data_IF_550444758952
#
_entry.id   IF_550444758952
#
_cell.length_a   1.000
_cell.length_b   1.000
_cell.length_c   1.000
_cell.angle_alpha   90.00
_cell.angle_beta   90.00
_cell.angle_gamma   90.00
#
_symmetry.space_group_name_H-M   'P 1'
#
loop_
_entity.id
_entity.type
_entity.pdbx_description
1 polymer ?
#
# COMPACT_ATOMS: atom_id res chain seq x y z
N UNK A 1 -3.95 0.29 17.22
CA UNK A 1 -5.64 0.21 17.16
C UNK A 1 -6.31 -0.75 17.63
N UNK A 2 -7.50 -0.42 17.66
CA UNK A 2 -8.18 -1.67 18.38
C UNK A 2 -9.33 -2.62 17.43
N UNK A 3 -9.82 -3.63 17.94
CA UNK A 3 -10.67 -4.50 17.38
C UNK A 3 -11.97 -3.67 16.87
N UNK A 4 -12.50 -2.86 17.94
CA UNK A 4 -13.16 -2.03 17.22
C UNK A 4 -13.64 -0.89 16.09
N UNK A 5 -12.22 -0.65 16.44
CA UNK A 5 -11.71 0.61 15.21
C UNK A 5 -11.75 -0.55 13.74
N UNK A 6 -11.06 -1.16 13.76
CA UNK A 6 -11.09 -1.99 12.34
C UNK A 6 -12.80 -2.66 11.84
N UNK A 7 -13.45 -2.73 12.94
CA UNK A 7 -14.74 -3.18 12.51
C UNK A 7 -15.77 -1.84 12.03
N UNK A 8 -15.43 -0.72 12.17
CA UNK A 8 -15.60 0.95 12.15
C UNK A 8 -15.41 0.74 10.47
N UNK A 9 -13.98 0.18 10.32
CA UNK A 9 -13.78 0.35 8.98
C UNK A 9 -14.54 -0.68 7.94
N UNK A 10 -14.46 -1.74 8.38
CA UNK A 10 -15.09 -3.45 7.75
C UNK A 10 -15.23 -4.14 8.78
N UNK A 11 -16.76 -3.90 8.68
CA UNK A 11 -17.41 -5.16 9.81
C UNK A 11 -17.63 -6.16 9.47
N UNK A 12 -17.51 -6.39 8.13
CA UNK A 12 -17.70 -7.53 7.14
C UNK A 12 -16.47 -9.05 7.18
N UNK A 13 -15.21 -8.24 7.77
CA UNK A 13 -13.96 -8.84 8.26
C UNK A 13 -13.66 -9.20 9.29
N UNK A 14 -14.35 -8.55 9.96
CA UNK A 14 -13.63 -8.88 11.80
C UNK A 14 -14.60 -9.63 12.80
N UNK A 15 -14.41 -10.64 12.76
CA UNK A 15 -15.00 -12.02 13.45
C UNK A 15 -15.23 -11.60 14.97
N UNK A 16 -16.56 -11.90 15.12
CA UNK A 16 -16.95 -11.90 17.02
C UNK A 16 -15.79 -12.62 17.76
N UNK A 17 -15.01 -13.61 17.08
CA UNK A 17 -13.81 -13.91 18.05
C UNK A 17 -12.66 -13.22 18.23
N UNK A 18 -13.06 -12.26 17.00
CA UNK A 18 -11.61 -11.39 16.87
C UNK A 18 -10.60 -11.71 16.30
N UNK A 19 -11.05 -12.45 15.10
CA UNK A 19 -9.79 -12.92 14.29
C UNK A 19 -10.67 -12.09 13.05
N UNK A 20 -9.70 -11.86 12.03
CA UNK A 20 -9.94 -10.54 10.80
C UNK A 20 -9.65 -11.60 9.62
N UNK A 21 -10.31 -11.62 8.79
CA UNK A 21 -10.29 -11.93 7.17
C UNK A 21 -8.57 -11.54 6.59
N UNK A 22 -8.19 -12.77 6.29
CA UNK A 22 -6.78 -12.28 5.44
C UNK A 22 -7.01 -11.31 4.25
N UNK A 23 -6.07 -10.89 3.66
CA UNK A 23 -6.35 -10.09 2.64
C UNK A 23 -6.51 -11.01 1.35
N UNK A 24 -5.89 -12.07 1.32
CA UNK A 24 -6.48 -13.22 0.11
C UNK A 24 -7.36 -13.73 0.78
N UNK A 25 -8.24 -13.70 1.92
CA UNK A 25 -9.75 -14.47 1.90
C UNK A 25 -10.77 -12.86 1.25
N UNK A 26 -10.53 -11.82 1.68
CA UNK A 26 -11.28 -11.07 1.16
C UNK A 26 -10.64 -10.70 -0.33
N UNK A 27 -10.20 -11.02 -1.13
CA UNK A 27 -9.62 -10.92 -2.46
C UNK A 27 -10.61 -12.06 -3.28
N UNK A 28 -10.44 -13.54 -2.40
CA UNK A 28 -11.63 -14.43 -2.57
C UNK A 28 -12.77 -14.29 -2.95
N UNK A 29 -13.69 -13.40 -1.94
CA UNK A 29 -14.78 -12.99 -1.35
C UNK A 29 -15.41 -12.41 -2.38
N UNK A 30 -14.29 -11.49 -3.27
CA UNK A 30 -14.38 -10.50 -3.56
C UNK A 30 -14.45 -10.92 -5.68
N UNK A 31 -13.78 -12.11 -5.54
CA UNK A 31 -14.00 -12.66 -7.05
C UNK A 31 -15.33 -13.82 -6.76
N UNK A 32 -15.47 -14.06 -5.93
CA UNK A 32 -17.00 -14.92 -5.80
C UNK A 32 -18.54 -14.02 -5.36
N UNK A 33 -17.89 -12.80 -5.40
CA UNK A 33 -19.17 -11.86 -5.88
C UNK A 33 -19.65 -11.70 -4.28
N UNK A 34 -19.15 -11.81 -3.22
CA UNK A 34 -20.00 -11.83 -2.21
C UNK A 34 -19.30 -11.00 -1.34
N UNK A 35 -18.67 -10.29 -1.33
CA UNK A 35 -17.69 -8.89 -0.56
C UNK A 35 -18.78 -7.91 -1.04
N UNK A 36 -18.69 -6.89 -0.18
CA UNK A 36 -19.44 -5.42 0.06
C UNK A 36 -18.17 -4.54 -0.43
N UNK A 37 -18.49 -4.26 -1.83
CA UNK A 37 -17.43 -3.37 -2.64
C UNK A 37 -17.74 -2.16 -1.89
N UNK A 38 -18.56 -1.19 -0.69
CA UNK A 38 -18.65 -0.27 -0.64
C UNK A 38 -17.54 0.20 0.60
N UNK A 39 -16.93 -1.18 1.60
CA UNK A 39 -16.24 -1.40 2.53
C UNK A 39 -14.67 -1.30 1.79
N UNK A 40 -13.68 -0.87 2.16
CA UNK A 40 -12.21 -0.83 1.97
C UNK A 40 -11.52 -2.09 2.51
N UNK A 41 -10.79 -2.97 1.24
CA UNK A 41 -9.67 -4.17 1.79
C UNK A 41 -9.03 -3.71 3.29
N UNK A 42 -9.06 -4.55 4.38
CA UNK A 42 -7.29 -4.04 5.16
C UNK A 42 -6.62 -5.51 4.48
N UNK A 43 -5.61 -4.37 4.35
CA UNK A 43 -4.49 -5.55 3.40
C UNK A 43 -3.50 -5.71 4.59
N UNK A 44 -3.51 -4.77 5.61
CA UNK A 44 -3.08 -5.23 7.14
C UNK A 44 -3.52 -4.61 8.06
N UNK A 45 -3.57 -5.09 9.19
CA UNK A 45 -3.88 -4.59 10.70
C UNK A 45 -3.18 -3.30 11.24
N UNK A 46 -1.75 -3.87 10.79
CA UNK A 46 -1.36 -2.91 11.49
C UNK A 46 0.23 -2.13 10.43
N UNK A 47 0.55 -1.20 10.59
CA UNK A 47 2.02 -0.87 9.54
C UNK A 47 3.09 -0.70 9.03
N UNK A 48 3.69 -1.63 9.81
CA UNK A 48 5.05 -1.55 10.66
C UNK A 48 5.76 -2.11 8.70
N UNK A 49 4.89 -2.42 8.05
CA UNK A 49 5.85 -3.06 6.71
C UNK A 49 6.38 -1.74 6.41
N UNK A 50 5.63 -0.08 6.47
CA UNK A 50 6.06 1.13 5.64
C UNK A 50 6.29 2.11 6.74
N UNK A 51 6.46 1.53 8.34
CA UNK A 51 6.74 2.65 9.10
C UNK A 51 8.27 3.23 8.97
N UNK A 52 8.98 2.60 8.30
CA UNK A 52 10.46 3.28 8.24
C UNK A 52 10.62 4.32 7.06
N UNK A 53 9.14 4.74 6.30
CA UNK A 53 8.76 5.84 5.46
C UNK A 53 8.86 7.15 6.06
N UNK A 54 8.04 7.12 7.23
CA UNK A 54 8.19 8.66 8.11
C UNK A 54 6.91 9.16 7.72
N UNK A 55 6.65 9.92 8.92
CA UNK A 55 5.42 10.06 9.26
C UNK A 55 4.12 9.12 9.02
N UNK A 56 4.10 7.85 9.37
CA UNK A 56 3.22 6.94 9.41
C UNK A 56 3.46 5.99 10.84
N UNK A 57 2.14 6.03 11.28
CA UNK A 57 2.22 5.71 12.33
C UNK A 57 2.06 4.15 12.22
N UNK A 58 2.61 3.76 12.72
CA UNK A 58 2.64 1.81 12.41
C UNK A 58 1.62 0.89 13.29
N UNK A 59 0.74 1.55 14.41
CA UNK A 59 -0.44 1.00 14.54
C UNK A 59 -1.39 1.26 13.76
N UNK A 60 -1.46 1.80 12.78
CA UNK A 60 -2.57 2.36 11.67
C UNK A 60 -2.78 1.11 10.92
N UNK A 61 -4.06 0.90 10.14
CA UNK A 61 -4.51 0.06 9.13
C UNK A 61 -3.56 0.68 7.71
N UNK A 62 -3.46 -0.64 7.31
CA UNK A 62 -3.51 -0.44 5.72
C UNK A 62 -4.06 -1.44 4.79
N UNK A 63 -5.28 -0.17 4.48
CA UNK A 63 -6.12 -0.11 3.60
C UNK A 63 -6.18 -0.20 1.94
N UNK A 64 -7.28 -0.65 1.21
CA UNK A 64 -7.20 -0.17 -0.36
C UNK A 64 -8.63 -0.61 -0.42
N UNK A 65 -9.25 0.55 -1.43
CA UNK A 65 -10.60 0.33 -2.03
C UNK A 65 -10.02 -0.71 -3.16
N UNK A 66 -12.10 -1.05 -2.88
CA UNK A 66 -11.77 -2.16 -3.93
C UNK A 66 -11.72 -1.81 -5.10
N UNK A 67 -12.10 -0.12 -5.80
CA UNK A 67 -12.09 -0.26 -7.16
C UNK A 67 -10.40 0.32 -7.30
N UNK A 68 -9.92 0.33 -6.63
CA UNK A 68 -8.30 -0.14 -6.71
C UNK A 68 -7.94 -1.20 -6.95
N UNK A 69 -8.10 -1.93 -6.28
CA UNK A 69 -7.83 -3.66 -6.33
C UNK A 69 -8.72 -4.00 -7.84
N UNK A 70 -9.60 -3.49 -8.24
CA UNK A 70 -10.30 -4.02 -9.66
C UNK A 70 -9.32 -3.12 -10.48
N UNK A 71 -9.21 -2.24 -10.65
CA UNK A 71 -8.19 -1.19 -11.53
C UNK A 71 -6.24 -2.00 -11.55
N UNK A 72 -5.71 -2.55 -10.67
CA UNK A 72 -4.75 -3.32 -10.44
C UNK A 72 -4.96 -4.90 -11.23
N UNK A 73 -5.91 -5.48 -10.75
CA UNK A 73 -6.20 -6.61 -11.54
C UNK A 73 -6.53 -6.58 -12.72
N UNK A 74 -7.13 -5.39 -13.48
CA UNK A 74 -7.10 -5.36 -14.77
C UNK A 74 -6.45 -4.55 -15.77
N UNK A 75 -5.37 -3.20 -15.21
CA UNK A 75 -4.39 -3.08 -15.82
C UNK A 75 -3.29 -3.57 -16.18
N UNK A 76 -2.64 -4.05 -14.96
CA UNK A 76 -1.48 -5.01 -15.27
C UNK A 76 -1.53 -6.45 -15.74
N UNK A 77 -3.03 -7.23 -16.26
CA UNK A 77 -3.17 -8.07 -16.09
C UNK A 77 -2.33 -9.13 -15.46
N UNK A 78 -1.36 -9.34 -14.46
CA UNK A 78 -1.18 -10.08 -13.35
C UNK A 78 -2.00 -10.34 -12.40
N UNK A 79 -3.48 -10.42 -12.60
CA UNK A 79 -4.48 -11.14 -12.05
C UNK A 79 -4.16 -10.86 -10.08
N UNK A 80 -5.34 -11.50 -9.73
CA UNK A 80 -5.22 -11.76 -8.08
C UNK A 80 -4.26 -11.73 -7.47
N UNK A 81 -3.18 -12.61 -8.22
CA UNK A 81 -1.64 -12.81 -7.73
C UNK A 81 -0.74 -12.08 -7.36
N UNK A 82 -0.98 -10.55 -8.40
CA UNK A 82 -0.07 -9.60 -8.40
C UNK A 82 -0.92 -8.60 -6.81
N UNK A 83 -2.48 -8.99 -6.64
CA UNK A 83 -3.11 -7.83 -5.98
C UNK A 83 -2.66 -8.58 -4.40
N UNK A 84 -2.72 -10.30 -3.91
CA UNK A 84 -2.49 -10.43 -3.15
C UNK A 84 -0.86 -10.29 -2.51
N UNK A 85 -0.38 -10.32 -3.27
CA UNK A 85 1.17 -9.97 -2.76
C UNK A 85 1.48 -8.25 -2.44
N UNK A 86 0.57 -7.55 -2.30
CA UNK A 86 0.56 -6.15 -2.05
C UNK A 86 1.69 -5.63 -0.77
N UNK A 87 1.11 -6.59 0.09
CA UNK A 87 1.80 -6.62 1.07
C UNK A 87 3.09 -7.20 1.61
N UNK A 88 3.39 -7.65 0.80
CA UNK A 88 5.02 -8.04 0.84
C UNK A 88 5.37 -7.12 -0.01
N UNK A 89 5.03 -6.89 -1.00
CA UNK A 89 5.75 -5.98 -2.17
C UNK A 89 6.09 -4.72 -1.14
N UNK A 90 5.00 -4.64 -0.03
CA UNK A 90 5.73 -2.94 0.59
C UNK A 90 6.66 -3.47 1.57
N UNK A 91 6.60 -4.40 2.10
CA UNK A 91 7.61 -5.27 3.01
C UNK A 91 9.11 -4.72 2.38
N UNK A 92 9.14 -5.40 1.54
CA UNK A 92 10.23 -5.46 0.31
C UNK A 92 10.77 -4.07 -0.85
N UNK A 93 9.82 -3.41 -0.07
CA UNK A 93 10.21 -1.90 -0.74
C UNK A 93 11.38 -1.57 -0.46
N UNK A 94 12.30 -0.84 -1.75
CA UNK A 94 13.64 -0.77 -1.23
C UNK A 94 13.68 1.02 -0.60
N UNK A 95 12.82 2.07 -1.19
CA UNK A 95 12.77 3.44 -0.59
C UNK A 95 11.46 3.78 -1.00
N UNK A 96 11.43 4.97 0.18
CA UNK A 96 10.40 5.64 -0.14
C UNK A 96 10.52 7.05 -0.12
N UNK A 97 9.86 7.65 -0.68
CA UNK A 97 9.89 9.14 -0.66
C UNK A 97 8.33 10.17 -0.24
N UNK A 98 8.62 11.54 0.40
CA UNK A 98 7.26 12.36 -0.15
C UNK A 98 7.02 12.45 -1.45
N UNK A 99 5.74 12.27 -1.29
CA UNK A 99 5.10 13.11 -3.17
C UNK A 99 5.38 14.45 -3.30
N UNK A 100 5.31 14.33 -4.71
CA UNK A 100 5.78 15.75 -4.94
C UNK A 100 4.55 16.68 -4.90
N UNK A 101 3.04 16.18 -4.88
CA UNK A 101 1.88 17.09 -5.14
C UNK A 101 0.96 16.90 -4.14
N UNK A 102 0.99 15.80 -3.11
CA UNK A 102 0.66 15.86 -1.79
C UNK A 102 1.03 15.44 -0.70
N UNK A 103 1.28 15.63 0.79
CA UNK A 103 2.29 15.93 1.35
C UNK A 103 1.89 14.72 2.74
N UNK A 104 0.73 14.14 1.91
CA UNK A 104 0.21 13.11 3.28
C UNK A 104 0.54 12.02 2.41
N UNK A 105 0.79 11.90 1.10
CA UNK A 105 1.07 10.67 0.99
C UNK A 105 2.28 10.51 0.68
N UNK A 106 3.02 9.37 0.58
CA UNK A 106 4.63 8.71 0.47
C UNK A 106 4.49 7.44 -0.82
N UNK A 107 5.38 7.72 -1.28
CA UNK A 107 5.58 7.03 -2.89
C UNK A 107 6.36 5.99 -2.02
N UNK A 108 6.40 4.68 -2.77
CA UNK A 108 7.33 3.63 -1.88
C UNK A 108 7.54 2.61 -3.59
N UNK A 109 9.08 2.64 -3.76
CA UNK A 109 9.50 1.89 -4.76
C UNK A 109 9.61 0.54 -4.41
N UNK A 110 8.76 -0.35 -5.07
CA UNK A 110 8.53 -1.63 -5.13
C UNK A 110 9.77 -2.53 -5.44
N UNK A 111 10.17 -3.66 -4.63
CA UNK A 111 11.07 -4.70 -5.48
C UNK A 111 9.99 -5.94 -6.65
N UNK A 112 9.82 -5.02 -7.40
CA UNK A 112 9.11 -5.55 -8.53
C UNK A 112 9.27 -4.91 -10.02
N UNK A 113 9.44 -5.38 -11.06
CA UNK A 113 9.60 -4.80 -12.49
C UNK A 113 8.44 -5.57 -13.05
N UNK A 114 8.16 -4.84 -14.26
CA UNK A 114 7.15 -5.13 -14.72
C UNK A 114 7.84 -6.41 -16.30
N UNK A 115 7.31 -7.41 -16.27
CA UNK A 115 8.20 -8.98 -16.49
C UNK A 115 8.24 -8.16 -18.53
N UNK A 116 7.44 -6.95 -19.29
CA UNK A 116 7.22 -6.62 -20.38
C UNK A 116 8.39 -5.64 -20.65
N UNK A 117 8.79 -4.17 -19.92
CA UNK A 117 9.26 -3.59 -20.13
C UNK A 117 10.37 -2.87 -18.70
N UNK A 118 10.37 -3.85 -17.75
CA UNK A 118 11.64 -3.59 -16.59
C UNK A 118 11.41 -2.09 -16.22
N UNK A 119 10.03 -1.21 -16.14
CA UNK A 119 10.27 -0.44 -15.38
C UNK A 119 9.70 -0.78 -13.98
N UNK A 120 10.27 0.48 -13.33
CA UNK A 120 10.26 0.37 -12.01
C UNK A 120 8.56 0.52 -11.47
N UNK A 121 8.02 -0.28 -10.64
CA UNK A 121 6.82 -0.19 -9.95
C UNK A 121 6.83 0.47 -8.90
N UNK A 122 5.77 1.56 -8.50
CA UNK A 122 5.61 2.09 -7.27
C UNK A 122 3.91 2.14 -7.14
N UNK A 123 4.35 2.13 -5.60
CA UNK A 123 2.87 2.22 -4.79
C UNK A 123 2.81 3.75 -4.21
N UNK A 124 1.69 4.30 -3.91
CA UNK A 124 1.35 5.57 -3.72
C UNK A 124 0.30 5.38 -2.00
N UNK A 125 1.09 5.38 -1.39
CA UNK A 125 0.29 5.64 0.09
C UNK A 125 -0.12 6.51 0.82
N UNK A 126 -1.64 6.96 1.01
CA UNK A 126 -1.62 8.03 1.37
C UNK A 126 -1.83 7.88 3.11
N UNK A 127 -1.73 8.43 4.04
CA UNK A 127 -1.26 8.29 5.34
C UNK A 127 -2.59 9.48 6.22
N UNK A 128 -2.82 8.78 7.23
CA UNK A 128 -4.13 10.11 8.10
C UNK A 128 -5.24 9.99 7.22
N UNK A 129 -5.21 8.76 6.36
CA UNK A 129 -7.07 8.82 6.00
C UNK A 129 -7.97 9.12 7.17
N UNK A 130 -8.80 9.76 7.12
CA UNK A 130 -10.05 9.21 7.91
C UNK A 130 -11.41 8.70 7.51
N UNK A 131 -11.55 7.13 7.96
CA UNK A 131 -13.04 6.58 7.79
C UNK A 131 -13.29 5.89 8.34
N UNK A 132 -14.86 7.05 8.90
CA UNK A 132 -15.58 6.35 9.60
C UNK A 132 -15.16 7.13 10.99
N UNK A 133 -14.69 7.90 10.51
CA UNK A 133 -13.53 8.56 12.43
C UNK A 133 -12.31 7.42 12.63
N UNK A 134 -11.57 7.30 11.35
CA UNK A 134 -10.82 6.11 12.06
C UNK A 134 -9.58 6.34 10.97
N UNK A 135 -8.62 6.84 11.71
CA UNK A 135 -7.27 6.86 10.70
C UNK A 135 -6.62 6.17 10.22
N UNK A 136 -6.70 5.97 8.75
CA UNK A 136 -5.60 4.81 8.25
C UNK A 136 -4.62 5.20 7.27
N UNK A 137 -3.51 4.59 6.87
CA UNK A 137 -2.81 4.62 5.44
C UNK A 137 -3.66 3.98 4.53
N UNK A 138 -3.89 4.33 3.62
CA UNK A 138 -4.34 3.93 1.70
C UNK A 138 -3.40 3.60 0.62
N UNK A 139 -3.44 2.56 0.25
CA UNK A 139 -3.26 2.89 -0.36
C UNK A 139 -4.05 2.83 -2.02
N UNK A 140 -3.46 4.24 -2.83
CA UNK A 140 -4.24 5.01 -3.43
C UNK A 140 -3.84 4.49 -4.96
N UNK A 141 -3.21 3.76 -5.32
CA UNK A 141 -2.51 3.65 -6.84
C UNK A 141 -1.42 2.80 -6.54
N UNK A 142 -1.06 1.40 -7.49
CA UNK A 142 0.18 0.78 -7.47
C UNK A 142 0.66 0.78 -9.36
N UNK A 143 1.39 1.27 -9.69
CA UNK A 143 1.80 1.75 -11.15
C UNK A 143 3.15 1.72 -11.77
N UNK A 144 3.52 1.04 -13.07
CA UNK A 144 5.11 1.12 -13.81
C UNK A 144 5.17 2.88 -14.03
N UNK A 145 6.29 2.99 -13.10
CA UNK A 145 6.54 4.52 -13.23
C UNK A 145 8.00 4.80 -14.84
N UNK A 146 7.64 4.92 -15.99
CA UNK A 146 8.25 5.28 -16.97
C UNK A 146 9.41 5.82 -17.36
N UNK A 147 9.42 7.29 -16.52
CA UNK A 147 10.12 8.14 -16.01
C UNK A 147 10.76 8.14 -14.73
N UNK A 148 10.83 6.86 -13.97
CA UNK A 148 11.06 7.07 -13.04
C UNK A 148 12.74 7.64 -12.76
N UNK A 149 13.59 7.60 -13.32
CA UNK A 149 14.99 8.53 -12.75
C UNK A 149 14.62 10.00 -12.70
N UNK A 150 14.08 10.38 -13.83
CA UNK A 150 13.65 11.76 -13.44
C UNK A 150 12.72 12.06 -12.51
N UNK A 151 11.86 11.35 -12.26
CA UNK A 151 10.43 11.57 -11.12
C UNK A 151 11.76 11.86 -9.54
N UNK A 152 12.38 10.73 -9.41
CA UNK A 152 13.65 10.60 -8.58
C UNK A 152 14.37 11.78 -8.20
N UNK A 153 15.00 11.90 -9.37
CA UNK A 153 15.16 13.84 -9.51
C UNK A 153 14.83 14.80 -8.92
N UNK A 154 14.00 14.89 -9.88
CA UNK A 154 12.60 16.20 -9.40
C UNK A 154 12.45 16.11 -8.06
N UNK A 155 11.91 14.74 -8.00
CA UNK A 155 11.80 14.64 -6.07
C UNK A 155 12.93 15.73 -4.99
N UNK A 156 13.65 14.86 -5.28
CA UNK A 156 15.63 15.92 -4.70
C UNK A 156 15.46 17.20 -5.05
N UNK A 157 15.19 17.51 -6.20
CA UNK A 157 15.64 19.19 -6.62
C UNK A 157 14.74 19.70 -5.81
N UNK A 158 13.09 19.72 -5.25
CA UNK A 158 12.22 19.93 -4.85
C UNK A 158 12.11 19.76 -3.26
N UNK A 159 13.15 19.15 -2.78
CA UNK A 159 13.87 18.94 -0.93
C UNK A 159 13.17 18.17 -0.52
N UNK A 160 12.46 17.24 -1.04
CA UNK A 160 11.64 16.35 -0.65
C UNK A 160 12.45 15.29 0.22
N UNK A 161 12.17 14.78 1.18
CA UNK A 161 12.75 13.85 2.05
C UNK A 161 12.85 12.17 1.36
N UNK A 162 14.03 11.52 1.74
CA UNK A 162 13.59 10.31 0.75
C UNK A 162 14.07 9.23 2.43
N UNK A 163 13.43 7.78 2.41
CA UNK A 163 13.79 7.21 3.21
C UNK A 163 14.34 5.74 3.11
N UNK A 164 15.24 5.37 3.37
CA UNK A 164 15.31 4.14 3.56
C UNK A 164 15.10 2.78 4.49
N UNK A 165 15.10 1.70 3.98
CA UNK A 165 14.55 0.46 4.68
C UNK A 165 16.05 -0.28 5.15
N UNK A 166 15.93 -0.51 6.38
CA UNK A 166 17.73 -1.07 6.58
C UNK A 166 18.29 -2.43 5.36
N UNK A 167 17.66 -2.75 4.63
CA UNK A 167 17.86 -3.19 3.48
C UNK A 167 19.06 -2.48 2.44
N UNK A 168 18.09 -1.40 2.75
CA UNK A 168 18.68 -0.64 1.23
C UNK A 168 19.79 0.51 1.47
N UNK A 169 19.60 0.94 2.96
CA UNK A 169 20.72 0.89 4.28
C UNK A 169 21.89 0.20 4.41
N UNK A 170 22.00 -0.93 3.91
CA UNK A 170 23.00 -2.24 4.33
C UNK A 170 23.91 -2.24 2.66
N UNK A 171 22.88 -1.90 1.77
CA UNK A 171 23.27 -2.12 0.61
C UNK A 171 23.96 -1.04 -0.23
N UNK A 172 24.43 0.11 0.19
CA UNK A 172 24.99 1.52 0.07
C UNK A 172 26.36 1.10 0.61
N UNK A 173 27.40 0.83 -0.02
CA UNK A 173 28.68 0.82 0.13
C UNK A 173 29.25 2.30 0.67
N UNK A 174 29.74 1.99 1.95
CA UNK A 174 30.15 3.67 1.93
C UNK A 174 31.63 3.54 1.47
#
# INVERSE_FOLDING_TARGET
MSLEELRRINSDVVHEDGSIDSFDRQLIDLSSGVYNVRNPMIVSPESKTIAYAGGLDELKPIVINVSTVIKLREKHQLGYAFVSRINEMLDKSYLAFDSLVQDTSRIFLLDESSELQAYPLIAVCRYDKNIKMVEVNEITSIYEKIDFEKFLLKTYENNKNFYCNEKTKASIKS
#
